data_IF_313419222058
#
_entry.id   IF_313419222058
#
_cell.length_a   1.000
_cell.length_b   1.000
_cell.length_c   1.000
_cell.angle_alpha   90.00
_cell.angle_beta   90.00
_cell.angle_gamma   90.00
#
_symmetry.space_group_name_H-M   'P 1'
#
loop_
_entity.id
_entity.type
_entity.pdbx_description
1 polymer ?
#
# COMPACT_ATOMS: atom_id res chain seq x y z
N UNK A 1 -1.65 6.34 17.40
CA UNK A 1 -0.46 6.81 17.46
C UNK A 1 -0.32 8.24 17.59
N UNK A 2 -0.18 9.04 18.47
CA UNK A 2 0.01 9.87 18.85
C UNK A 2 1.55 10.45 18.04
N UNK A 3 1.18 11.12 17.29
CA UNK A 3 2.13 12.23 16.70
C UNK A 3 2.76 11.33 15.31
N UNK A 4 2.78 10.87 15.20
CA UNK A 4 3.65 9.80 13.94
C UNK A 4 3.09 8.81 12.48
N UNK A 5 2.91 9.35 11.92
CA UNK A 5 2.64 7.87 11.19
C UNK A 5 3.55 7.48 10.47
N UNK A 6 3.61 6.06 10.64
CA UNK A 6 4.47 5.16 9.86
C UNK A 6 4.25 5.44 8.45
N UNK A 7 5.93 4.95 7.54
CA UNK A 7 5.80 5.40 6.30
C UNK A 7 6.43 4.15 6.09
N UNK A 8 5.70 3.02 5.00
CA UNK A 8 6.03 1.51 4.46
C UNK A 8 6.39 1.99 2.92
N UNK A 9 7.40 0.93 2.61
CA UNK A 9 7.42 0.68 1.52
C UNK A 9 6.48 0.17 0.96
N UNK A 10 6.39 -0.12 -0.58
CA UNK A 10 5.49 -1.20 -0.70
C UNK A 10 5.47 -1.71 -2.74
N UNK A 11 5.68 -3.06 -2.29
CA UNK A 11 6.15 -3.55 -3.47
C UNK A 11 5.09 -3.23 -4.95
N UNK A 12 5.56 -2.79 -5.98
CA UNK A 12 4.89 -2.90 -7.40
C UNK A 12 5.65 -3.16 -8.59
N UNK A 13 4.90 -3.20 -9.40
CA UNK A 13 5.53 -4.03 -10.52
C UNK A 13 5.84 -2.76 -11.65
N UNK A 14 6.33 -2.85 -12.56
CA UNK A 14 6.37 -1.82 -13.37
C UNK A 14 5.40 -1.23 -13.50
N UNK A 15 4.02 -1.48 -14.21
CA UNK A 15 3.00 -1.37 -15.03
C UNK A 15 2.19 -0.23 -13.77
N UNK A 16 2.38 -0.51 -12.21
CA UNK A 16 2.26 -0.10 -11.32
C UNK A 16 2.65 1.46 -11.28
N UNK A 17 3.73 1.21 -11.13
CA UNK A 17 4.77 2.11 -10.85
C UNK A 17 4.20 3.48 -11.57
N UNK A 18 4.45 3.14 -12.94
CA UNK A 18 3.65 3.90 -14.14
C UNK A 18 2.55 4.91 -13.76
N UNK A 19 1.93 4.24 -13.28
CA UNK A 19 0.24 4.49 -13.24
C UNK A 19 -0.04 5.09 -12.48
N UNK A 20 0.72 5.00 -11.27
CA UNK A 20 0.87 5.92 -9.77
C UNK A 20 1.38 7.19 -10.12
N UNK A 21 2.62 7.34 -11.31
CA UNK A 21 3.30 8.47 -11.62
C UNK A 21 2.33 9.47 -12.59
N UNK A 22 1.26 8.92 -13.34
CA UNK A 22 0.27 9.27 -14.10
C UNK A 22 -0.95 9.46 -13.15
N UNK A 23 -0.77 9.98 -11.35
CA UNK A 23 -1.97 9.67 -10.65
C UNK A 23 -3.21 9.21 -10.69
N UNK A 24 -2.96 7.71 -11.49
CA UNK A 24 -3.91 7.04 -11.87
C UNK A 24 -4.34 5.47 -10.46
N UNK A 25 -4.34 6.35 -9.15
CA UNK A 25 -4.32 5.58 -8.34
C UNK A 25 -5.23 5.90 -7.55
N UNK A 26 -6.55 5.22 -6.63
CA UNK A 26 -7.10 5.72 -5.66
C UNK A 26 -6.98 4.83 -4.24
N UNK A 27 -7.15 5.49 -3.23
CA UNK A 27 -6.93 5.11 -1.65
C UNK A 27 -8.22 4.93 -1.05
N UNK A 28 -8.91 5.19 -2.10
CA UNK A 28 -10.80 5.79 -1.39
C UNK A 28 -11.17 4.03 -0.77
N UNK A 29 -11.68 3.77 0.37
CA UNK A 29 -11.50 2.41 0.87
C UNK A 29 -10.66 1.53 1.16
N UNK A 30 -9.57 2.07 0.81
CA UNK A 30 -8.45 1.30 0.78
C UNK A 30 -7.89 0.95 2.43
N UNK A 31 -7.60 -0.25 2.88
CA UNK A 31 -7.11 -0.83 4.13
C UNK A 31 -5.63 -1.99 3.93
N UNK A 32 -5.25 -1.84 5.50
CA UNK A 32 -4.18 -2.75 5.53
C UNK A 32 -4.57 -3.91 6.03
N UNK A 33 -4.03 -5.15 5.79
CA UNK A 33 -4.39 -6.55 6.49
C UNK A 33 -3.49 -6.53 6.59
N UNK A 34 -3.03 -7.88 7.69
CA UNK A 34 -2.00 -8.86 8.22
C UNK A 34 -2.73 -10.09 7.77
N UNK A 35 -2.11 -10.94 6.75
CA UNK A 35 -1.53 -12.07 6.83
C UNK A 35 -0.42 -12.88 6.42
N UNK A 36 -0.68 -13.67 7.58
CA UNK A 36 0.88 -14.45 7.57
C UNK A 36 1.45 -13.24 7.64
N UNK A 37 1.96 -13.20 8.93
CA UNK A 37 2.49 -12.43 9.59
C UNK A 37 3.14 -10.70 9.27
N UNK A 38 2.77 -10.51 7.51
CA UNK A 38 2.93 -9.54 6.52
C UNK A 38 1.81 -8.65 6.24
N UNK A 39 2.07 -7.55 6.34
CA UNK A 39 1.02 -6.11 5.88
C UNK A 39 0.69 -5.99 4.45
N UNK A 40 -0.45 -6.31 3.99
CA UNK A 40 -0.91 -5.87 2.56
C UNK A 40 -1.76 -4.57 2.74
N UNK A 41 -1.67 -4.06 1.57
CA UNK A 41 -2.26 -2.99 0.53
C UNK A 41 -3.56 -3.37 -0.22
N UNK A 42 -5.10 -3.45 0.63
CA UNK A 42 -6.31 -4.15 -0.28
C UNK A 42 -6.93 -3.22 -0.59
N UNK A 43 -7.68 -3.79 -1.51
CA UNK A 43 -8.31 -2.63 -1.93
C UNK A 43 -8.34 -1.47 -2.96
N UNK A 44 -7.09 -1.10 -3.04
CA UNK A 44 -6.74 -0.45 -3.66
C UNK A 44 -6.37 -0.64 -5.45
N UNK A 45 -7.11 0.49 -6.12
CA UNK A 45 -7.19 0.40 -7.43
C UNK A 45 -6.17 1.32 -7.98
N UNK A 46 -5.21 0.56 -8.93
CA UNK A 46 -4.19 1.14 -9.78
C UNK A 46 -4.64 0.73 -11.07
N UNK A 47 -5.51 2.06 -11.87
CA UNK A 47 -6.00 1.75 -13.08
C UNK A 47 -4.55 1.34 -14.29
N UNK A 48 -4.82 0.78 -14.84
CA UNK A 48 -3.69 0.62 -16.15
C UNK A 48 -3.69 1.51 -17.04
N UNK A 49 -2.38 1.98 -17.72
CA UNK A 49 -2.36 3.03 -18.57
C UNK A 49 -2.99 2.50 -20.14
N UNK A 50 -3.40 3.01 -21.16
CA UNK A 50 -3.87 2.91 -21.97
C UNK A 50 -2.77 2.08 -23.22
N UNK A 51 -1.71 2.64 -23.10
CA UNK A 51 -0.11 2.12 -23.85
C UNK A 51 0.13 0.83 -22.91
N UNK A 52 -0.34 0.37 -21.61
CA UNK A 52 0.22 -0.92 -21.10
C UNK A 52 0.24 -2.03 -22.18
N UNK A 53 0.89 -3.05 -22.27
CA UNK A 53 1.05 -4.03 -23.40
C UNK A 53 -0.01 -5.30 -23.04
N UNK A 54 -0.35 -5.77 -23.83
CA UNK A 54 -1.75 -6.38 -23.74
C UNK A 54 -1.56 -8.08 -23.66
N UNK A 55 0.21 -8.00 -23.30
CA UNK A 55 1.14 -9.09 -23.02
C UNK A 55 1.25 -9.77 -21.80
N UNK A 56 1.16 -8.30 -20.61
CA UNK A 56 1.18 -8.59 -19.05
C UNK A 56 -0.53 -8.48 -19.17
N UNK A 57 -0.50 -9.22 -17.53
CA UNK A 57 -1.62 -9.19 -17.32
C UNK A 57 -1.83 -8.74 -15.80
N UNK A 58 -2.39 -6.97 -15.94
CA UNK A 58 -2.88 -6.40 -15.03
C UNK A 58 -3.92 -6.32 -14.38
N UNK A 59 -3.74 -6.85 -12.78
CA UNK A 59 -5.06 -6.79 -12.01
C UNK A 59 -4.55 -5.72 -11.01
N UNK A 60 -6.34 -4.67 -11.33
CA UNK A 60 -6.13 -3.35 -10.60
C UNK A 60 -6.26 -3.19 -8.69
N UNK A 61 -6.81 -4.51 -8.61
CA UNK A 61 -7.04 -4.08 -7.06
C UNK A 61 -6.28 -5.46 -6.62
N UNK A 62 -4.98 -6.11 -6.78
CA UNK A 62 -4.20 -6.95 -6.55
C UNK A 62 -3.77 -6.20 -5.46
N UNK A 63 -3.82 -7.74 -4.26
CA UNK A 63 -3.26 -7.46 -2.93
C UNK A 63 -1.27 -6.86 -3.32
N UNK A 64 -1.01 -5.78 -2.58
CA UNK A 64 0.17 -5.47 -2.91
C UNK A 64 1.06 -5.57 -1.18
N UNK A 65 2.20 -5.74 -1.10
CA UNK A 65 2.70 -6.02 -0.32
C UNK A 65 3.80 -4.77 0.63
N UNK A 66 3.52 -4.62 1.76
CA UNK A 66 4.02 -3.21 2.56
C UNK A 66 5.37 -3.36 3.21
N UNK A 67 6.55 -2.90 2.75
CA UNK A 67 7.78 -2.79 3.41
C UNK A 67 7.66 -2.28 4.79
N UNK A 68 7.81 -3.14 5.99
CA UNK A 68 8.06 -2.32 7.20
C UNK A 68 9.21 -3.08 8.09
N UNK A 69 9.38 -2.00 8.27
CA UNK A 69 10.48 -2.32 9.72
C UNK A 69 9.52 -3.55 10.81
N UNK A 70 10.63 -4.46 11.19
CA UNK A 70 9.73 -5.54 12.26
C UNK A 70 9.06 -5.05 13.50
N UNK A 71 9.39 -3.67 13.57
CA UNK A 71 8.95 -2.96 14.93
C UNK A 71 7.42 -2.14 14.86
N UNK A 72 7.93 -1.54 13.53
CA UNK A 72 6.38 -1.17 12.84
C UNK A 72 5.52 -1.91 12.73
N UNK A 73 6.18 -2.97 11.79
CA UNK A 73 4.94 -3.95 11.69
C UNK A 73 4.11 -4.69 13.15
N UNK A 74 4.63 -5.02 13.84
CA UNK A 74 4.63 -5.62 14.79
C UNK A 74 3.59 -4.60 15.86
N UNK A 75 3.55 -3.60 15.64
CA UNK A 75 2.69 -2.48 16.36
C UNK A 75 1.50 -2.25 15.59
N UNK A 76 1.22 -2.83 14.26
CA UNK A 76 0.33 -2.77 13.76
C UNK A 76 -0.68 -3.95 13.73
N UNK A 77 0.31 -5.24 13.56
CA UNK A 77 -0.49 -6.02 14.39
C UNK A 77 -1.26 -6.47 15.47
N UNK A 78 -0.47 -5.74 16.50
CA UNK A 78 -0.88 -5.75 17.73
C UNK A 78 -2.51 -4.72 17.54
N UNK A 79 -2.08 -3.90 16.97
CA UNK A 79 -3.40 -2.78 16.70
C UNK A 79 -4.49 -3.09 16.12
N UNK A 80 -4.31 -4.22 14.89
CA UNK A 80 -5.33 -3.92 14.19
C UNK A 80 -6.13 -5.60 14.72
N UNK A 81 -5.35 -6.41 14.97
CA UNK A 81 -5.89 -7.83 15.90
C UNK A 81 -5.99 -8.17 17.00
N UNK A 82 -5.35 -7.13 18.17
CA UNK A 82 -5.68 -7.21 19.10
C UNK A 82 -6.71 -6.40 19.66
N UNK A 83 -6.36 -4.66 19.54
CA UNK A 83 -6.70 -3.98 19.88
C UNK A 83 -8.12 -3.29 18.88
N UNK A 84 -8.46 -4.11 18.03
CA UNK A 84 -9.41 -3.62 16.58
C UNK A 84 -9.62 -2.66 15.81
N UNK A 85 -8.47 -1.72 15.84
CA UNK A 85 -8.27 -0.87 15.11
C UNK A 85 -7.86 -1.14 13.38
N UNK A 86 -8.34 -0.27 13.11
CA UNK A 86 -8.34 -0.04 11.28
C UNK A 86 -6.63 0.06 11.11
N UNK A 87 -6.13 -0.25 10.07
CA UNK A 87 -4.94 0.39 9.97
C UNK A 87 -4.85 1.18 8.13
N UNK A 88 -5.56 2.10 7.54
CA UNK A 88 -5.77 2.67 6.63
C UNK A 88 -4.48 3.82 5.87
N UNK A 89 -4.34 3.76 4.54
CA UNK A 89 -3.43 4.31 4.06
C UNK A 89 -3.86 6.15 4.04
N UNK A 90 -2.97 6.84 4.27
CA UNK A 90 -3.20 8.28 4.43
C UNK A 90 -2.54 9.23 3.43
N UNK A 91 -1.75 8.87 2.93
CA UNK A 91 -0.98 9.23 1.51
C UNK A 91 0.10 8.32 0.91
N UNK A 92 -0.21 8.79 -0.80
CA UNK A 92 1.37 7.53 -1.17
C UNK A 92 1.80 8.81 -1.58
N UNK A 93 3.17 8.57 -1.91
CA UNK A 93 4.55 9.29 -2.55
C UNK A 93 5.70 9.10 -3.14
N UNK A 94 6.11 9.80 -3.98
CA UNK A 94 7.55 9.33 -4.25
C UNK A 94 8.66 9.94 -3.27
N UNK A 95 9.65 8.97 -3.10
CA UNK A 95 10.70 9.49 -2.87
C UNK A 95 12.21 9.00 -3.56
N UNK A 96 12.34 9.90 -4.28
CA UNK A 96 13.13 9.58 -5.23
C UNK A 96 12.65 8.40 -6.23
N UNK A 97 12.86 6.96 -6.62
CA UNK A 97 12.86 6.02 -7.44
C UNK A 97 11.53 5.70 -6.48
N UNK A 98 11.80 5.35 -5.47
CA UNK A 98 10.78 4.89 -4.57
C UNK A 98 9.36 5.27 -4.15
N UNK A 99 8.39 4.35 -3.99
CA UNK A 99 6.91 4.83 -4.09
C UNK A 99 6.56 4.75 -2.23
N UNK A 100 6.28 5.62 -1.61
CA UNK A 100 6.08 5.14 -0.19
C UNK A 100 4.55 5.79 0.13
N UNK A 101 4.07 4.71 1.00
CA UNK A 101 2.71 5.20 1.73
C UNK A 101 2.98 5.25 2.86
N UNK A 102 2.49 6.05 3.59
CA UNK A 102 1.91 6.79 5.04
C UNK A 102 0.82 6.23 5.28
N UNK A 103 0.76 5.60 6.77
CA UNK A 103 -0.36 4.63 7.25
C UNK A 103 -0.73 5.74 8.07
N UNK A 104 -1.71 4.84 8.52
CA UNK A 104 -2.43 5.44 10.23
C UNK A 104 -3.37 4.35 10.45
N UNK A 105 -3.13 4.48 12.03
CA UNK A 105 -4.12 3.56 13.18
C UNK A 105 -6.01 4.33 13.43
#
# INVERSE_FOLDING_TARGET
>A
MAGKKPKAGIALTGWEMKSIRDSKVQLTDTYVNIKNGEAYLLACNITPLKTASTHFVTEPMRPRKLLLHKKELAKIIVATQQKGQTCVPVALYWRGHLVKLEIAL
#
